data_IF_464756467143
#
_entry.id   IF_464756467143
#
_cell.length_a   1.000
_cell.length_b   1.000
_cell.length_c   1.000
_cell.angle_alpha   90.00
_cell.angle_beta   90.00
_cell.angle_gamma   90.00
#
_symmetry.space_group_name_H-M   'P 1'
#
loop_
_entity.id
_entity.type
_entity.pdbx_description
1 polymer ?
#
# COMPACT_ATOMS: atom_id res chain seq x y z
N UNK A 1 -16.27 -36.41 -27.41
CA UNK A 1 -15.87 -35.62 -26.45
C UNK A 1 -15.31 -34.44 -26.48
N UNK A 2 -15.44 -33.12 -26.26
CA UNK A 2 -15.15 -31.98 -26.76
C UNK A 2 -14.04 -31.48 -25.67
N UNK A 3 -12.91 -31.03 -25.88
CA UNK A 3 -12.10 -30.62 -25.29
C UNK A 3 -12.17 -29.49 -24.54
N UNK A 4 -12.48 -29.47 -23.10
CA UNK A 4 -12.47 -28.54 -22.31
C UNK A 4 -11.78 -27.12 -22.29
N UNK A 5 -12.12 -26.18 -22.26
CA UNK A 5 -11.31 -24.90 -22.63
C UNK A 5 -11.08 -24.78 -21.37
N UNK A 6 -9.77 -24.52 -21.35
CA UNK A 6 -9.32 -24.21 -19.97
C UNK A 6 -9.77 -22.11 -20.34
N UNK A 7 -10.72 -21.52 -18.90
CA UNK A 7 -10.53 -19.88 -19.39
C UNK A 7 -9.69 -19.95 -18.27
N UNK A 8 -8.38 -18.90 -19.06
CA UNK A 8 -7.34 -18.32 -18.47
C UNK A 8 -8.45 -16.95 -17.93
N UNK A 9 -8.21 -17.23 -16.12
CA UNK A 9 -8.89 -16.34 -15.50
C UNK A 9 -6.91 -15.65 -15.44
N UNK A 10 -7.31 -14.56 -16.25
CA UNK A 10 -6.05 -13.40 -15.43
C UNK A 10 -6.60 -12.82 -14.88
N UNK A 11 -7.43 -13.29 -13.81
CA UNK A 11 -7.30 -12.22 -12.79
C UNK A 11 -6.39 -11.66 -12.25
N UNK A 12 -5.50 -10.52 -12.60
CA UNK A 12 -5.02 -9.47 -11.22
C UNK A 12 -4.99 -10.15 -9.93
N UNK A 13 -4.24 -10.64 -9.65
CA UNK A 13 -4.55 -11.02 -8.17
C UNK A 13 -4.81 -9.14 -7.46
N UNK A 14 -5.75 -9.47 -6.70
CA UNK A 14 -6.42 -8.25 -5.97
C UNK A 14 -5.18 -8.17 -5.15
N UNK A 15 -4.10 -7.05 -5.90
CA UNK A 15 -3.70 -6.95 -5.25
C UNK A 15 -2.52 -7.16 -3.62
N UNK A 16 -1.76 -7.92 -3.02
CA UNK A 16 -1.74 -8.24 -1.57
C UNK A 16 -2.03 -6.48 -1.05
N UNK A 17 -2.02 -6.46 0.25
CA UNK A 17 -2.11 -5.60 0.97
C UNK A 17 -0.93 -4.69 1.11
N UNK A 18 0.33 -5.26 0.96
CA UNK A 18 1.87 -5.11 0.64
C UNK A 18 1.79 -4.04 -0.45
N UNK A 19 1.58 -4.74 -1.87
CA UNK A 19 1.18 -4.64 -3.25
C UNK A 19 1.07 -3.22 -3.27
N UNK A 20 -0.38 -3.17 -3.26
CA UNK A 20 -1.59 -1.99 -2.79
C UNK A 20 -0.46 -0.74 -2.51
N UNK A 21 0.19 -1.31 -0.96
CA UNK A 21 0.72 0.06 -0.12
C UNK A 21 1.98 0.33 -0.82
N UNK A 22 3.03 -0.41 -1.66
CA UNK A 22 4.33 -0.32 -2.13
C UNK A 22 3.89 0.78 -3.66
N UNK A 23 2.92 0.28 -4.49
CA UNK A 23 2.31 1.05 -5.58
C UNK A 23 1.63 2.16 -5.19
N UNK A 24 0.92 2.35 -4.32
CA UNK A 24 1.07 3.89 -3.28
C UNK A 24 2.16 4.54 -3.44
N UNK A 25 3.12 4.31 -2.71
CA UNK A 25 4.57 4.60 -2.25
C UNK A 25 5.23 5.55 -3.19
N UNK A 26 5.29 4.40 -3.96
CA UNK A 26 5.91 4.52 -5.71
C UNK A 26 5.27 5.64 -6.15
N UNK A 27 3.85 5.59 -6.47
CA UNK A 27 2.62 6.79 -6.94
C UNK A 27 3.31 8.19 -5.99
N UNK A 28 3.75 8.10 -4.60
CA UNK A 28 3.36 9.23 -3.83
C UNK A 28 5.16 9.68 -3.58
N UNK A 29 5.94 9.16 -3.94
CA UNK A 29 7.45 9.20 -3.98
C UNK A 29 8.06 9.94 -5.68
N UNK A 30 6.99 9.34 -6.71
CA UNK A 30 7.35 9.76 -7.66
C UNK A 30 7.20 11.10 -8.00
N UNK A 31 8.46 12.34 -8.67
CA UNK A 31 7.68 13.41 -9.14
C UNK A 31 7.23 13.81 -10.39
N UNK A 32 7.17 12.67 -11.24
CA UNK A 32 6.31 13.00 -11.99
C UNK A 32 4.84 12.38 -11.87
N UNK A 33 4.04 12.23 -10.87
CA UNK A 33 2.57 11.46 -10.82
C UNK A 33 1.77 13.18 -10.15
N UNK A 34 1.10 13.29 -11.08
CA UNK A 34 0.25 14.30 -10.84
C UNK A 34 -0.49 14.66 -9.40
N UNK A 35 -0.53 15.74 -8.99
CA UNK A 35 -0.94 16.21 -7.40
C UNK A 35 -2.89 15.59 -7.29
N UNK A 36 -3.17 15.50 -8.33
CA UNK A 36 -4.58 14.93 -8.16
C UNK A 36 -4.53 13.36 -8.03
N UNK A 37 -3.16 12.67 -8.49
CA UNK A 37 -3.23 10.96 -8.24
C UNK A 37 -2.20 10.85 -6.68
N UNK A 38 -1.42 12.09 -6.55
CA UNK A 38 -0.71 11.89 -5.04
C UNK A 38 -1.72 12.00 -4.29
N UNK A 39 -2.75 12.95 -4.05
CA UNK A 39 -4.06 13.43 -3.20
C UNK A 39 -5.11 12.11 -3.37
N UNK A 40 -5.31 11.61 -4.43
CA UNK A 40 -6.01 10.26 -4.45
C UNK A 40 -5.61 8.85 -3.88
N UNK A 41 -4.13 8.66 -3.84
CA UNK A 41 -2.99 7.29 -3.57
C UNK A 41 -2.98 7.87 -2.41
N UNK A 42 -3.06 8.98 -1.47
CA UNK A 42 -3.08 9.04 0.14
C UNK A 42 -3.86 8.20 1.03
N UNK A 43 -5.34 8.54 0.90
CA UNK A 43 -6.38 7.85 1.77
C UNK A 43 -5.95 6.19 1.53
N UNK A 44 -5.62 5.58 -0.04
CA UNK A 44 -5.19 4.31 -0.38
C UNK A 44 -4.53 3.58 0.60
N UNK A 45 -3.19 4.42 0.88
CA UNK A 45 -2.24 4.39 1.56
C UNK A 45 -2.20 4.04 2.89
N UNK A 46 -3.11 5.16 3.46
CA UNK A 46 -3.24 4.90 4.93
C UNK A 46 -4.36 3.89 5.19
N UNK A 47 -5.28 3.50 4.39
CA UNK A 47 -6.28 2.39 4.72
C UNK A 47 -5.56 1.44 4.39
N UNK A 48 -4.25 0.62 3.92
CA UNK A 48 -3.51 -0.41 3.90
C UNK A 48 -2.77 -0.47 5.39
N UNK A 49 -2.48 0.51 5.98
CA UNK A 49 -1.96 0.43 7.26
C UNK A 49 -2.29 -0.77 8.17
N UNK A 50 -3.37 -0.35 8.61
CA UNK A 50 -3.56 -1.38 9.95
C UNK A 50 -3.31 -3.05 9.27
N UNK A 51 -3.37 -3.09 8.18
CA UNK A 51 -2.81 -4.69 7.69
C UNK A 51 -1.99 -5.01 8.11
N UNK A 52 -0.82 -4.10 7.04
CA UNK A 52 0.68 -4.13 7.15
C UNK A 52 1.17 -3.85 9.09
N UNK A 53 0.57 -3.48 9.80
CA UNK A 53 0.97 -3.36 11.00
C UNK A 53 0.62 -4.29 11.96
N UNK A 54 -0.67 -5.08 11.18
CA UNK A 54 -1.06 -6.54 11.94
C UNK A 54 0.09 -7.39 11.52
N UNK A 55 0.54 -7.48 10.33
CA UNK A 55 1.48 -8.23 9.75
C UNK A 55 2.96 -8.07 9.95
N UNK A 56 3.27 -7.08 10.89
CA UNK A 56 4.60 -6.64 11.52
C UNK A 56 5.54 -6.24 10.32
N UNK A 57 4.96 -5.73 9.10
CA UNK A 57 6.11 -5.75 8.14
C UNK A 57 7.45 -4.68 8.60
N UNK A 58 6.54 -3.40 9.18
CA UNK A 58 7.36 -2.12 9.51
C UNK A 58 8.63 -2.53 10.45
N UNK A 59 8.00 -3.84 11.29
CA UNK A 59 9.29 -4.46 11.96
C UNK A 59 10.37 -5.09 11.48
N UNK A 60 9.81 -5.66 10.10
CA UNK A 60 11.45 -6.67 9.43
C UNK A 60 12.04 -5.69 8.62
N UNK A 61 11.13 -4.91 8.24
CA UNK A 61 11.58 -4.16 6.72
C UNK A 61 11.40 -2.18 6.69
N UNK A 62 12.59 -1.84 6.45
CA UNK A 62 12.31 -0.20 6.48
C UNK A 62 12.22 0.29 5.16
N UNK A 63 11.22 1.81 5.89
CA UNK A 63 11.31 2.74 4.58
C UNK A 63 12.48 3.16 4.25
N UNK A 64 12.92 3.09 3.22
CA UNK A 64 14.03 3.92 2.23
C UNK A 64 13.77 5.34 2.74
N UNK A 65 12.82 6.04 2.25
CA UNK A 65 12.69 7.90 2.09
C UNK A 65 12.26 8.08 3.50
N UNK A 66 13.36 8.95 4.34
CA UNK A 66 13.42 9.33 5.02
C UNK A 66 11.93 10.17 5.78
N UNK A 67 11.71 10.95 4.41
CA UNK A 67 10.17 12.17 4.81
C UNK A 67 8.83 11.21 4.74
N UNK A 68 9.03 10.05 3.99
CA UNK A 68 7.56 9.32 4.42
C UNK A 68 7.86 8.55 5.53
N UNK A 69 9.07 7.49 6.10
CA UNK A 69 9.15 7.05 7.45
C UNK A 69 9.08 7.97 8.41
N UNK A 70 9.32 9.65 8.36
CA UNK A 70 8.48 10.07 9.65
C UNK A 70 6.92 10.43 9.66
N UNK A 71 6.31 10.38 8.30
CA UNK A 71 4.90 10.72 8.09
C UNK A 71 4.64 9.80 8.45
N UNK A 72 4.44 8.21 8.24
CA UNK A 72 3.68 7.28 8.48
C UNK A 72 4.26 7.17 10.14
N UNK A 73 5.16 7.25 10.80
CA UNK A 73 5.54 7.28 12.24
C UNK A 73 4.86 7.68 12.91
N UNK A 74 4.41 9.35 12.63
CA UNK A 74 3.39 10.25 13.18
C UNK A 74 2.03 9.85 12.96
N UNK A 75 1.01 9.42 11.50
CA UNK A 75 -0.02 8.88 11.89
C UNK A 75 -0.03 7.39 12.33
N UNK A 76 0.74 6.36 12.72
CA UNK A 76 0.61 5.47 13.63
C UNK A 76 0.80 6.02 14.90
N UNK A 77 1.44 6.96 15.26
CA UNK A 77 1.47 7.03 17.02
C UNK A 77 -0.37 8.38 16.98
N UNK A 78 -0.87 8.21 15.99
CA UNK A 78 -1.90 9.54 16.43
C UNK A 78 -3.13 8.01 16.01
N UNK A 79 -3.15 6.63 15.76
CA UNK A 79 -4.06 5.98 15.65
C UNK A 79 -3.67 5.33 16.97
N UNK A 80 -2.93 5.03 17.68
CA UNK A 80 -2.50 4.61 18.95
C UNK A 80 -3.53 5.44 20.11
N UNK A 81 -3.51 6.63 20.03
CA UNK A 81 -4.24 7.43 21.14
C UNK A 81 -5.73 7.38 21.43
N UNK A 82 -6.88 6.56 20.48
CA UNK A 82 -8.21 6.09 21.24
C UNK A 82 -8.00 4.78 21.71
N UNK A 83 -7.65 4.37 22.69
CA UNK A 83 -7.81 3.12 23.20
C UNK A 83 -7.99 3.10 24.98
#
# INVERSE_FOLDING_TARGET
MPPIKLISVNATPAASPLEAFIACAHQMLDPSTPEAVRRATEPRLLAQLPTLRALGVFELFEVRDPALRTWLADEMAHDGANK
#
